data_IF_128269391313
#
_entry.id   IF_128269391313
#
_cell.length_a   1.000
_cell.length_b   1.000
_cell.length_c   1.000
_cell.angle_alpha   90.00
_cell.angle_beta   90.00
_cell.angle_gamma   90.00
#
_symmetry.space_group_name_H-M   'P 1'
#
loop_
_entity.id
_entity.type
_entity.pdbx_description
1 polymer ?
#
# COMPACT_ATOMS: atom_id res chain seq x y z
N UNK A 1 -12.89 31.12 -45.71
CA UNK A 1 -12.06 30.10 -45.64
C UNK A 1 -10.65 29.95 -44.80
N UNK A 2 -10.84 30.68 -43.60
CA UNK A 2 -9.34 30.53 -42.96
C UNK A 2 -9.98 30.15 -41.43
N UNK A 3 -10.99 29.09 -41.02
CA UNK A 3 -11.60 28.59 -39.64
C UNK A 3 -10.94 27.00 -40.02
N UNK A 4 -10.87 26.05 -40.52
CA UNK A 4 -10.96 25.00 -40.92
C UNK A 4 -9.03 24.56 -40.30
N UNK A 5 -7.98 25.91 -40.45
CA UNK A 5 -6.67 25.48 -39.79
C UNK A 5 -6.55 25.56 -38.44
N UNK A 6 -6.99 26.36 -37.83
CA UNK A 6 -6.69 26.59 -36.53
C UNK A 6 -7.45 25.36 -36.01
N UNK A 7 -8.24 25.03 -36.49
CA UNK A 7 -9.42 23.49 -35.54
C UNK A 7 -8.03 22.29 -35.74
N UNK A 8 -7.76 22.09 -36.86
CA UNK A 8 -6.31 21.10 -36.31
C UNK A 8 -5.83 21.60 -35.87
N UNK A 9 -4.88 22.33 -36.01
CA UNK A 9 -3.82 22.78 -35.24
C UNK A 9 -4.47 22.61 -33.83
N UNK A 10 -5.18 23.27 -33.13
CA UNK A 10 -5.81 22.89 -31.67
C UNK A 10 -5.83 21.59 -31.25
N UNK A 11 -6.29 20.63 -32.25
CA UNK A 11 -6.64 18.99 -32.14
C UNK A 11 -5.38 18.81 -32.45
N UNK A 12 -4.56 18.97 -33.13
CA UNK A 12 -2.84 18.35 -33.47
C UNK A 12 -2.14 18.87 -31.83
N UNK A 13 -2.08 20.14 -31.68
CA UNK A 13 -1.44 20.26 -30.02
C UNK A 13 -2.42 19.50 -29.22
N UNK A 14 -3.49 19.37 -29.00
CA UNK A 14 -4.39 18.82 -27.78
C UNK A 14 -3.75 17.59 -27.88
N UNK A 15 -3.99 16.62 -29.01
CA UNK A 15 -3.34 15.39 -29.27
C UNK A 15 -1.61 15.01 -28.85
N UNK A 16 -0.93 15.91 -29.18
CA UNK A 16 0.50 16.37 -28.82
C UNK A 16 0.83 16.25 -27.70
N UNK A 17 0.03 16.96 -26.85
CA UNK A 17 0.15 17.21 -25.57
C UNK A 17 -0.51 15.77 -24.80
N UNK A 18 -1.42 15.64 -25.31
CA UNK A 18 -2.15 13.70 -24.47
C UNK A 18 -0.93 12.82 -24.69
N UNK A 19 -0.42 12.95 -26.08
CA UNK A 19 0.81 11.80 -26.41
C UNK A 19 2.01 12.10 -25.51
N UNK A 20 2.30 13.61 -25.04
CA UNK A 20 3.00 14.23 -24.06
C UNK A 20 3.02 13.78 -22.54
N UNK A 21 2.02 13.57 -22.28
CA UNK A 21 1.76 12.74 -20.95
C UNK A 21 2.43 11.25 -21.01
N UNK A 22 3.71 11.30 -20.73
CA UNK A 22 4.29 10.26 -20.44
C UNK A 22 3.48 9.34 -19.69
N UNK A 23 3.02 8.23 -19.77
CA UNK A 23 2.43 7.40 -18.65
C UNK A 23 3.87 7.32 -17.72
N UNK A 24 3.92 7.97 -16.74
CA UNK A 24 5.18 7.79 -15.58
C UNK A 24 4.29 6.51 -14.84
N UNK A 25 5.38 5.30 -15.36
CA UNK A 25 5.45 4.28 -15.45
C UNK A 25 6.04 4.18 -13.79
N UNK A 26 5.86 3.75 -12.81
CA UNK A 26 5.93 3.75 -11.68
C UNK A 26 5.62 2.44 -11.19
N UNK A 27 6.63 2.04 -10.38
CA UNK A 27 6.28 0.61 -9.45
C UNK A 27 7.02 0.38 -8.71
N UNK A 28 6.12 0.03 -7.28
CA UNK A 28 6.23 0.70 -5.87
C UNK A 28 5.06 -0.62 -5.63
N UNK A 29 5.49 -0.58 -3.95
CA UNK A 29 4.47 -1.54 -2.92
C UNK A 29 4.23 -0.70 -1.64
N UNK A 30 3.23 -0.46 -1.30
CA UNK A 30 3.20 0.08 0.10
C UNK A 30 2.46 -1.37 1.25
N UNK A 31 3.31 -1.39 1.85
CA UNK A 31 3.78 -2.90 2.52
C UNK A 31 3.16 -2.68 4.13
N UNK A 32 1.96 -3.42 4.46
CA UNK A 32 1.56 -3.62 5.87
C UNK A 32 1.92 -4.77 6.87
N UNK A 33 2.57 -4.27 7.63
CA UNK A 33 3.10 -5.54 8.12
C UNK A 33 2.26 -5.75 9.86
N UNK A 34 1.67 -6.58 9.83
CA UNK A 34 0.72 -7.16 10.82
C UNK A 34 2.11 -7.45 12.23
N UNK A 35 1.21 -6.80 13.78
CA UNK A 35 2.16 -7.36 14.29
C UNK A 35 1.11 -8.00 15.66
N UNK A 36 0.13 -7.22 16.13
CA UNK A 36 -0.79 -7.70 17.35
C UNK A 36 -2.10 -7.52 16.53
N UNK A 37 -3.32 -7.85 17.14
CA UNK A 37 -4.43 -7.59 17.18
C UNK A 37 -5.12 -8.10 18.51
N UNK A 38 -5.96 -7.62 19.14
CA UNK A 38 -6.68 -7.37 20.86
C UNK A 38 -8.32 -7.04 20.77
N UNK A 39 -9.13 -8.14 20.93
CA UNK A 39 -10.78 -8.08 20.84
C UNK A 39 -10.98 -8.05 22.55
N UNK A 40 -10.35 -6.97 23.60
CA UNK A 40 -10.33 -7.27 25.07
C UNK A 40 -12.07 -7.92 25.62
N UNK A 41 -13.05 -7.69 24.70
CA UNK A 41 -14.24 -7.77 25.55
C UNK A 41 -15.05 -9.20 24.60
N UNK A 42 -14.12 -10.01 23.60
CA UNK A 42 -14.76 -11.28 22.90
C UNK A 42 -16.00 -10.96 22.72
N UNK A 43 -16.73 -9.94 21.81
CA UNK A 43 -17.67 -9.47 21.48
C UNK A 43 -17.65 -8.87 20.18
N UNK A 44 -18.64 -8.83 18.72
CA UNK A 44 -18.88 -7.98 17.86
C UNK A 44 -19.76 -7.01 18.02
N UNK A 45 -19.72 -6.33 17.61
CA UNK A 45 -20.21 -4.92 17.41
C UNK A 45 -21.68 -4.53 17.67
N UNK A 46 -22.65 -5.54 17.82
CA UNK A 46 -23.61 -5.15 18.55
C UNK A 46 -23.33 -5.30 19.90
N UNK A 47 -22.17 -6.06 20.30
CA UNK A 47 -22.16 -6.04 22.14
C UNK A 47 -22.57 -7.24 22.47
N UNK A 48 -23.20 -7.93 21.65
CA UNK A 48 -22.84 -9.65 21.72
C UNK A 48 -21.54 -10.23 21.87
N UNK A 49 -21.44 -11.40 22.39
CA UNK A 49 -20.63 -12.36 22.25
C UNK A 49 -20.56 -13.10 21.13
N UNK A 50 -19.02 -13.27 20.55
CA UNK A 50 -18.54 -13.95 19.31
C UNK A 50 -19.23 -15.25 19.47
N UNK A 51 -18.66 -16.13 20.26
CA UNK A 51 -19.54 -17.21 20.78
C UNK A 51 -19.86 -16.80 22.40
N UNK A 52 -20.44 -18.03 22.54
CA UNK A 52 -21.19 -17.92 24.00
C UNK A 52 -22.43 -18.29 24.34
N UNK A 53 -23.22 -18.66 25.36
CA UNK A 53 -24.08 -19.07 25.75
C UNK A 53 -25.03 -18.46 26.69
N UNK A 54 -26.13 -18.27 26.40
CA UNK A 54 -27.46 -17.58 27.75
C UNK A 54 -26.67 -16.03 28.59
N UNK A 55 -25.95 -15.50 26.88
CA UNK A 55 -25.36 -14.27 27.62
C UNK A 55 -24.47 -14.21 28.06
N UNK A 56 -23.48 -15.21 28.71
CA UNK A 56 -21.72 -15.64 29.28
C UNK A 56 -21.31 -15.31 27.70
N UNK A 57 -20.29 -14.80 27.58
CA UNK A 57 -18.93 -15.20 26.62
C UNK A 57 -18.26 -16.18 26.60
N UNK A 58 -17.91 -16.72 25.75
CA UNK A 58 -16.64 -18.00 25.74
C UNK A 58 -15.26 -16.76 25.87
N UNK A 59 -14.34 -17.61 26.87
CA UNK A 59 -13.15 -16.77 26.82
C UNK A 59 -12.27 -17.00 26.09
N UNK A 60 -11.96 -16.28 25.06
CA UNK A 60 -11.36 -16.19 23.63
C UNK A 60 -11.90 -16.79 22.86
N UNK A 61 -13.81 -17.26 22.76
CA UNK A 61 -14.32 -18.06 21.74
C UNK A 61 -14.53 -16.85 20.49
N UNK A 62 -13.67 -16.22 19.77
CA UNK A 62 -13.66 -15.17 18.96
C UNK A 62 -13.29 -16.41 17.44
N UNK A 63 -13.45 -16.44 16.69
CA UNK A 63 -12.91 -16.47 15.09
C UNK A 63 -12.74 -15.38 14.12
N UNK A 64 -12.31 -14.60 14.43
CA UNK A 64 -11.74 -13.59 14.06
C UNK A 64 -11.06 -13.46 12.33
N UNK A 65 -11.62 -12.98 11.57
CA UNK A 65 -10.72 -12.60 10.24
C UNK A 65 -10.86 -11.19 9.50
N UNK A 66 -10.10 -11.20 8.92
CA UNK A 66 -9.67 -9.72 8.60
C UNK A 66 -10.31 -9.87 6.64
N UNK A 67 -10.97 -8.33 6.84
CA UNK A 67 -10.39 -7.62 5.30
C UNK A 67 -10.04 -6.34 5.20
N UNK A 68 -8.90 -6.22 4.56
CA UNK A 68 -8.06 -4.66 4.62
C UNK A 68 -8.24 -4.29 2.75
N UNK A 69 -7.69 -2.86 3.14
CA UNK A 69 -7.52 -2.31 1.64
C UNK A 69 -6.75 -1.01 1.66
N UNK A 70 -6.38 -0.33 0.87
CA UNK A 70 -5.63 0.84 0.50
C UNK A 70 -6.86 1.81 -0.10
N UNK A 71 -7.64 2.70 0.48
CA UNK A 71 -8.26 3.77 -0.10
C UNK A 71 -7.61 5.08 -0.27
N UNK A 72 -8.25 6.17 -1.13
CA UNK A 72 -7.79 7.80 -1.23
C UNK A 72 -8.49 8.45 -0.05
N UNK A 73 -7.48 9.47 0.40
CA UNK A 73 -8.31 10.02 1.51
C UNK A 73 -9.42 10.82 1.46
N UNK A 74 -10.15 11.53 2.14
CA UNK A 74 -11.32 12.33 2.48
C UNK A 74 -12.91 11.40 1.47
N UNK A 75 -12.01 9.71 1.68
CA UNK A 75 -13.58 9.11 0.59
C UNK A 75 -14.48 8.70 2.08
N UNK A 76 -15.44 9.32 1.62
CA UNK A 76 -16.91 8.42 3.00
C UNK A 76 -17.23 7.23 2.60
N UNK A 77 -17.36 6.70 1.60
CA UNK A 77 -17.62 5.08 1.75
C UNK A 77 -16.67 4.08 2.38
N UNK A 78 -16.94 3.81 4.28
CA UNK A 78 -16.17 3.18 4.88
C UNK A 78 -16.20 1.48 4.62
N UNK A 79 -16.29 1.03 2.87
CA UNK A 79 -16.22 -0.59 3.17
C UNK A 79 -15.07 -0.80 2.58
N UNK A 80 -14.46 -1.44 2.98
CA UNK A 80 -13.00 -2.53 2.57
C UNK A 80 -13.44 -2.87 1.17
N UNK A 81 -14.47 -2.88 0.49
CA UNK A 81 -14.94 -3.68 -0.75
C UNK A 81 -14.58 -2.66 -2.07
N UNK A 82 -14.85 -1.35 -1.58
CA UNK A 82 -14.81 -0.32 -2.80
C UNK A 82 -13.60 0.38 -2.44
N UNK A 83 -12.28 0.06 -2.72
CA UNK A 83 -11.31 0.79 -2.20
C UNK A 83 -10.61 1.55 -3.50
N UNK A 84 -9.84 2.92 -3.52
CA UNK A 84 -9.39 3.61 -4.31
C UNK A 84 -8.08 2.71 -5.09
N UNK A 85 -7.26 2.60 -4.50
CA UNK A 85 -6.25 1.72 -4.48
C UNK A 85 -6.24 0.14 -4.79
N UNK A 86 -7.67 0.12 -5.14
CA UNK A 86 -7.82 -1.50 -5.30
C UNK A 86 -7.77 -2.73 -4.11
N UNK A 87 -7.67 -3.67 -4.31
CA UNK A 87 -7.12 -5.32 -4.33
C UNK A 87 -7.56 -5.12 -2.37
N UNK A 88 -8.96 -5.41 -2.36
CA UNK A 88 -9.14 -5.93 -1.08
C UNK A 88 -8.22 -7.12 -0.46
N UNK A 89 -7.50 -7.07 0.59
CA UNK A 89 -6.99 -8.55 1.23
C UNK A 89 -7.97 -9.59 1.87
N UNK A 90 -8.39 -10.67 2.50
CA UNK A 90 -9.00 -11.30 2.94
C UNK A 90 -8.00 -12.47 3.87
N UNK A 91 -7.99 -12.32 4.87
CA UNK A 91 -7.02 -13.26 5.80
C UNK A 91 -8.20 -14.68 6.18
N UNK A 92 -8.12 -15.21 6.59
CA UNK A 92 -8.77 -16.50 6.80
C UNK A 92 -8.91 -16.17 8.46
N UNK A 93 -10.07 -17.07 9.05
CA UNK A 93 -10.14 -17.20 10.39
C UNK A 93 -9.49 -17.58 11.40
N UNK A 94 -8.80 -16.73 12.12
CA UNK A 94 -8.14 -17.48 13.82
C UNK A 94 -8.97 -17.34 14.79
N UNK A 95 -9.19 -19.71 14.83
CA UNK A 95 -10.42 -19.98 15.50
C UNK A 95 -9.89 -19.63 17.10
N UNK A 96 -11.09 -19.40 17.61
CA UNK A 96 -10.89 -19.28 19.37
C UNK A 96 -9.55 -18.66 20.15
N UNK A 97 -9.27 -16.92 19.51
CA UNK A 97 -8.88 -16.25 19.80
C UNK A 97 -9.06 -14.81 19.89
N UNK A 98 -9.23 -14.23 21.07
CA UNK A 98 -9.36 -12.95 21.52
C UNK A 98 -7.97 -11.97 20.90
N UNK A 99 -7.38 -12.62 20.88
CA UNK A 99 -5.67 -11.95 20.81
C UNK A 99 -4.82 -12.24 20.20
N UNK A 100 -4.71 -12.09 19.09
CA UNK A 100 -3.33 -12.48 17.87
C UNK A 100 -2.30 -12.40 17.39
N UNK A 101 -1.44 -12.88 17.99
CA UNK A 101 -0.27 -12.47 17.62
C UNK A 101 0.19 -12.61 15.93
N UNK A 102 0.97 -11.74 14.75
CA UNK A 102 0.84 -12.51 13.74
C UNK A 102 2.48 -12.82 13.20
N UNK A 103 2.41 -13.65 12.46
CA UNK A 103 3.74 -14.42 12.46
C UNK A 103 4.18 -13.84 10.67
N UNK A 104 5.57 -14.35 10.32
CA UNK A 104 5.74 -14.04 8.53
C UNK A 104 5.10 -14.46 7.68
N UNK A 105 4.39 -15.86 8.12
CA UNK A 105 3.28 -16.10 7.16
C UNK A 105 2.30 -16.66 7.86
N UNK A 106 1.41 -15.76 7.79
CA UNK A 106 0.02 -15.80 8.48
C UNK A 106 -1.30 -16.27 7.83
N UNK A 107 -1.94 -17.72 8.07
CA UNK A 107 -2.83 -17.87 7.12
C UNK A 107 -2.40 -18.16 5.94
N UNK A 108 -3.31 -17.56 5.07
CA UNK A 108 -3.21 -17.21 3.59
C UNK A 108 -2.60 -16.49 2.85
N UNK A 109 -1.74 -15.47 3.53
CA UNK A 109 -1.15 -13.97 3.73
C UNK A 109 0.15 -14.29 3.93
N UNK A 110 1.51 -13.85 3.27
CA UNK A 110 2.29 -13.13 3.55
C UNK A 110 2.23 -11.83 4.37
N UNK A 111 3.16 -11.73 5.51
CA UNK A 111 2.98 -10.86 6.68
C UNK A 111 4.78 -10.12 6.43
N UNK A 112 5.14 -9.12 5.55
CA UNK A 112 4.09 -7.80 5.37
C UNK A 112 3.21 -8.28 4.29
N UNK A 113 2.00 -7.65 4.26
CA UNK A 113 1.00 -7.64 2.91
C UNK A 113 1.70 -6.55 2.03
N UNK A 114 1.93 -6.81 0.71
CA UNK A 114 2.29 -5.97 0.05
C UNK A 114 0.79 -5.43 -1.01
N UNK A 115 0.81 -4.31 -0.62
CA UNK A 115 -0.36 -4.02 -2.08
C UNK A 115 0.33 -3.09 -2.68
N UNK A 116 0.49 -3.48 -3.86
CA UNK A 116 1.27 -3.24 -5.40
C UNK A 116 0.46 -1.99 -6.16
N UNK A 117 1.78 -0.78 -6.82
CA UNK A 117 1.31 -0.29 -7.53
C UNK A 117 1.77 -0.55 -8.86
N UNK A 118 1.31 -0.25 -9.94
CA UNK A 118 1.57 0.61 -11.63
C UNK A 118 1.19 1.71 -11.49
N UNK A 119 1.06 2.55 -10.78
CA UNK A 119 0.88 3.86 -10.78
C UNK A 119 1.86 4.78 -9.69
N UNK A 120 2.01 6.10 -9.76
CA UNK A 120 3.07 6.65 -8.61
C UNK A 120 2.30 5.95 -7.24
N UNK A 121 3.60 5.88 -6.48
CA UNK A 121 2.50 6.30 -5.25
C UNK A 121 1.98 7.13 -5.00
N UNK A 122 0.81 6.80 -4.26
CA UNK A 122 0.13 8.03 -3.33
C UNK A 122 1.12 9.11 -2.27
N UNK A 123 0.88 10.37 -2.16
CA UNK A 123 1.54 10.53 -1.28
C UNK A 123 0.40 10.62 0.28
N UNK A 124 -0.92 10.28 0.07
CA UNK A 124 -1.61 10.15 1.04
C UNK A 124 -2.25 9.07 1.14
N UNK A 125 -2.47 7.88 1.59
CA UNK A 125 -3.60 6.84 2.06
C UNK A 125 -4.48 6.68 3.43
N UNK A 126 -5.31 5.84 2.96
CA UNK A 126 -6.21 5.39 4.19
C UNK A 126 -6.02 3.87 4.18
N UNK A 127 -5.65 3.27 5.45
CA UNK A 127 -5.62 1.73 5.61
C UNK A 127 -6.85 1.73 6.19
N UNK A 128 -8.28 0.91 5.62
CA UNK A 128 -8.82 0.39 6.21
C UNK A 128 -8.90 -1.46 6.33
N UNK A 129 -9.81 -1.43 7.74
CA UNK A 129 -9.68 -3.04 7.96
C UNK A 129 -11.00 -3.16 8.40
N UNK A 130 -12.01 -4.28 8.45
CA UNK A 130 -12.55 -4.70 8.64
C UNK A 130 -12.79 -6.04 9.23
N UNK A 131 -12.96 -6.11 10.80
CA UNK A 131 -13.05 -7.51 11.16
C UNK A 131 -14.44 -8.54 11.66
N UNK A 132 -14.46 -9.71 11.30
CA UNK A 132 -15.21 -10.13 11.32
C UNK A 132 -15.28 -11.59 12.32
N UNK A 133 -16.18 -12.10 12.48
CA UNK A 133 -16.05 -13.37 13.16
C UNK A 133 -16.80 -14.29 12.69
N UNK A 134 -16.16 -15.25 12.55
CA UNK A 134 -16.59 -16.60 11.58
C UNK A 134 -17.19 -17.96 11.82
N UNK A 135 -18.77 -17.68 11.35
CA UNK A 135 -19.86 -18.34 11.92
C UNK A 135 -20.13 -19.53 11.08
N UNK A 136 -20.07 -20.71 11.48
CA UNK A 136 -19.81 -22.23 10.67
C UNK A 136 -21.41 -22.51 10.15
N UNK A 137 -22.61 -22.15 11.09
CA UNK A 137 -23.60 -22.04 10.97
C UNK A 137 -24.68 -20.90 10.91
N UNK A 138 -24.30 -19.72 11.35
CA UNK A 138 -24.77 -18.22 10.99
C UNK A 138 -24.23 -17.49 9.89
N UNK A 139 -24.50 -16.19 10.09
CA UNK A 139 -23.98 -15.23 9.27
C UNK A 139 -22.55 -14.59 9.92
N UNK A 140 -21.36 -14.36 9.18
CA UNK A 140 -20.18 -13.93 10.22
C UNK A 140 -20.33 -12.38 10.97
N UNK A 141 -20.36 -12.40 12.23
CA UNK A 141 -21.02 -11.37 13.08
C UNK A 141 -19.85 -10.19 12.50
N UNK A 142 -20.26 -8.97 12.49
CA UNK A 142 -19.40 -7.55 12.52
C UNK A 142 -18.54 -7.33 13.52
N UNK A 143 -17.22 -7.25 14.01
CA UNK A 143 -16.79 -7.43 14.92
C UNK A 143 -16.36 -6.24 15.07
N UNK A 144 -15.55 -5.12 14.17
CA UNK A 144 -15.17 -3.67 14.14
C UNK A 144 -14.79 -3.21 12.85
N UNK A 145 -14.96 -1.62 12.90
CA UNK A 145 -13.87 -1.23 11.36
C UNK A 145 -12.87 -0.36 12.36
N UNK A 146 -11.40 -0.55 11.56
CA UNK A 146 -10.64 0.00 11.85
C UNK A 146 -10.13 1.12 10.16
N UNK A 147 -9.89 2.14 10.96
CA UNK A 147 -9.14 2.97 10.09
C UNK A 147 -7.86 4.12 9.93
N UNK A 148 -6.54 3.61 9.51
CA UNK A 148 -5.74 5.14 9.85
C UNK A 148 -5.55 5.83 8.46
N UNK A 149 -5.11 7.03 8.48
CA UNK A 149 -4.61 7.56 8.08
C UNK A 149 -3.26 7.63 7.92
N UNK A 150 -2.77 7.50 6.85
CA UNK A 150 -1.58 7.25 6.23
C UNK A 150 -0.62 8.66 5.37
N UNK A 151 -0.07 9.38 5.92
CA UNK A 151 -0.06 11.44 5.35
C UNK A 151 1.59 11.18 5.27
N UNK A 152 2.52 10.12 5.54
CA UNK A 152 3.91 9.49 4.94
C UNK A 152 4.33 8.53 4.85
N UNK A 153 4.41 8.33 3.27
CA UNK A 153 5.19 6.61 3.35
C UNK A 153 6.58 6.96 3.23
N UNK A 154 7.14 6.10 4.01
CA UNK A 154 8.81 6.30 4.02
C UNK A 154 9.35 4.52 3.63
N UNK A 155 10.69 4.22 3.34
CA UNK A 155 11.56 3.17 3.26
C UNK A 155 11.34 1.97 4.16
N UNK A 156 11.20 2.89 5.51
CA UNK A 156 11.73 2.61 6.77
C UNK A 156 10.18 1.98 7.55
N UNK A 157 9.76 1.37 8.13
CA UNK A 157 8.78 0.76 8.83
C UNK A 157 7.96 2.06 10.18
N UNK A 158 7.08 2.28 10.04
CA UNK A 158 6.89 2.71 10.58
C UNK A 158 5.03 2.30 11.62
N UNK A 159 5.53 2.36 12.53
CA UNK A 159 4.32 2.06 14.08
C UNK A 159 3.26 2.51 13.73
N UNK A 160 2.31 2.24 14.07
CA UNK A 160 0.80 2.48 13.89
C UNK A 160 -0.37 1.60 15.04
N UNK A 161 -1.12 2.01 15.57
CA UNK A 161 -2.26 1.30 16.40
C UNK A 161 -3.67 2.18 15.94
N UNK A 162 -4.32 1.08 15.32
CA UNK A 162 -5.75 1.11 14.53
C UNK A 162 -6.18 0.82 15.98
N UNK A 163 -7.46 2.04 16.55
CA UNK A 163 -8.48 1.55 17.54
C UNK A 163 -9.43 1.96 17.78
N UNK A 164 -10.76 1.49 17.58
CA UNK A 164 -11.92 1.65 18.38
C UNK A 164 -12.52 0.74 19.37
N UNK A 165 -13.32 0.01 18.98
CA UNK A 165 -13.27 -1.12 20.21
C UNK A 165 -12.28 -2.50 20.52
N UNK A 166 -11.82 -2.58 19.29
CA UNK A 166 -10.48 -3.71 19.03
C UNK A 166 -9.36 -3.09 18.75
N UNK A 167 -8.29 -3.31 19.06
CA UNK A 167 -7.05 -2.40 18.77
C UNK A 167 -6.19 -3.31 17.33
N UNK A 168 -5.69 -2.94 16.49
CA UNK A 168 -4.46 -3.72 15.51
C UNK A 168 -3.71 -2.54 15.40
N UNK A 169 -2.28 -3.46 15.84
CA UNK A 169 -0.83 -3.06 15.85
C UNK A 169 -0.49 -3.27 14.44
N UNK A 170 -0.12 -2.47 13.60
CA UNK A 170 0.90 -2.32 12.26
C UNK A 170 2.24 -1.66 12.07
N UNK A 171 2.70 -2.24 11.28
CA UNK A 171 3.48 -1.18 10.90
C UNK A 171 3.81 -0.65 9.28
N UNK A 172 3.62 0.23 8.74
CA UNK A 172 3.54 0.53 7.33
C UNK A 172 5.02 1.27 6.75
N UNK A 173 5.26 0.43 5.48
CA UNK A 173 6.26 1.32 4.71
C UNK A 173 5.92 1.32 3.39
N UNK A 174 6.91 2.12 2.61
CA UNK A 174 7.25 1.60 0.82
C UNK A 174 7.86 0.71 0.63
N UNK A 175 8.03 0.55 -0.76
CA UNK A 175 8.81 -0.63 -1.47
C UNK A 175 9.01 -0.26 -3.02
N UNK A 176 9.85 0.75 -3.46
CA UNK A 176 9.95 0.60 -4.79
C UNK A 176 10.62 -0.67 -5.36
N UNK A 177 9.99 -1.19 -6.94
CA UNK A 177 10.61 -2.31 -7.34
C UNK A 177 11.93 -2.16 -8.03
N UNK A 178 12.44 -2.95 -8.52
CA UNK A 178 14.07 -3.01 -8.44
C UNK A 178 14.44 -1.84 -9.67
N UNK A 179 15.24 -0.99 -9.41
CA UNK A 179 15.32 0.08 -10.37
C UNK A 179 14.59 1.36 -10.19
N UNK A 180 13.57 1.69 -9.48
CA UNK A 180 12.59 2.21 -9.51
C UNK A 180 13.05 3.44 -7.83
N UNK A 181 12.80 4.05 -7.98
CA UNK A 181 13.37 5.18 -6.47
C UNK A 181 12.68 6.47 -6.65
N UNK A 182 12.74 7.18 -5.70
CA UNK A 182 12.39 8.20 -5.08
C UNK A 182 11.02 8.33 -4.20
N UNK A 183 10.48 9.07 -3.50
CA UNK A 183 9.29 9.30 -2.83
C UNK A 183 7.78 8.72 -3.36
N UNK A 184 7.92 8.59 -4.54
CA UNK A 184 6.74 8.16 -5.46
C UNK A 184 7.16 6.75 -6.41
N UNK A 185 8.30 6.57 -6.02
CA UNK A 185 8.88 5.03 -6.78
C UNK A 185 8.55 5.38 -8.84
N UNK A 186 8.65 6.60 -9.09
CA UNK A 186 8.82 7.56 -10.26
C UNK A 186 10.08 7.08 -10.93
N UNK A 187 11.13 7.66 -10.38
CA UNK A 187 12.58 7.75 -11.15
C UNK A 187 13.16 6.34 -11.30
N UNK A 188 13.32 6.13 -12.69
CA UNK A 188 14.03 4.90 -13.26
C UNK A 188 14.98 5.09 -13.39
N UNK A 189 15.68 4.44 -12.59
CA UNK A 189 18.01 4.07 -12.99
C UNK A 189 18.43 2.43 -13.30
N UNK A 190 18.98 2.53 -14.37
CA UNK A 190 19.01 1.06 -14.31
C UNK A 190 20.78 0.96 -14.84
N UNK A 191 21.49 0.94 -14.05
CA UNK A 191 22.81 0.80 -13.90
C UNK A 191 23.42 -0.22 -14.84
N UNK A 192 24.68 0.25 -15.56
CA UNK A 192 25.35 -0.94 -16.25
C UNK A 192 26.10 -1.70 -15.17
N UNK A 193 26.25 -2.92 -15.30
CA UNK A 193 27.10 -3.76 -14.42
C UNK A 193 28.51 -4.03 -14.17
N UNK A 194 29.21 -2.97 -15.29
CA UNK A 194 30.50 -2.22 -15.18
C UNK A 194 30.48 -0.95 -16.02
N UNK A 195 29.97 -0.36 -15.84
CA UNK A 195 29.48 1.19 -16.43
C UNK A 195 29.99 2.05 -15.80
N UNK A 196 28.76 3.44 -16.62
CA UNK A 196 29.29 4.69 -16.83
C UNK A 196 28.84 5.42 -15.27
N UNK A 197 28.02 4.75 -14.55
CA UNK A 197 27.40 5.33 -13.58
C UNK A 197 26.77 4.22 -12.53
N UNK A 198 26.36 4.66 -11.28
CA UNK A 198 25.55 4.13 -10.41
C UNK A 198 24.14 4.95 -10.02
N UNK A 199 23.40 4.47 -9.00
CA UNK A 199 22.34 4.56 -8.69
C UNK A 199 22.29 5.89 -6.94
N UNK A 200 21.74 6.98 -7.43
CA UNK A 200 21.40 7.05 -5.88
C UNK A 200 20.56 6.54 -5.00
N UNK A 201 20.21 5.90 -4.08
CA UNK A 201 19.78 4.77 -3.48
C UNK A 201 18.00 5.33 -2.86
N UNK A 202 18.21 7.34 -3.00
CA UNK A 202 16.89 7.51 -2.20
C UNK A 202 15.95 8.38 -3.61
N UNK A 203 16.75 8.92 -4.29
CA UNK A 203 16.13 10.03 -5.54
C UNK A 203 16.54 8.96 -6.86
N UNK A 204 17.11 8.23 -7.19
CA UNK A 204 17.61 7.40 -8.23
C UNK A 204 18.08 8.50 -9.10
N UNK A 205 18.78 9.16 -9.13
CA UNK A 205 19.76 10.29 -9.84
C UNK A 205 21.07 9.23 -10.15
N UNK A 206 21.36 9.73 -11.44
CA UNK A 206 23.19 8.79 -11.86
C UNK A 206 23.79 9.62 -11.20
N UNK A 207 24.98 8.85 -10.90
CA UNK A 207 26.10 9.20 -9.91
C UNK A 207 26.95 8.49 -11.35
N UNK A 208 27.82 9.55 -12.05
CA UNK A 208 28.81 8.81 -12.76
C UNK A 208 30.20 8.76 -12.34
N UNK A 209 29.92 7.62 -12.56
CA UNK A 209 31.54 6.87 -12.19
C UNK A 209 32.89 7.65 -12.57
N UNK A 210 34.33 7.30 -12.10
CA UNK A 210 35.42 8.16 -12.59
C UNK A 210 35.53 8.24 -14.46
N UNK A 211 36.02 8.99 -14.26
CA UNK A 211 35.84 9.02 -16.41
C UNK A 211 34.71 9.75 -17.32
N UNK A 212 33.46 9.55 -16.34
CA UNK A 212 32.65 10.05 -17.23
C UNK A 212 31.96 11.35 -15.97
N UNK A 213 30.96 12.16 -17.11
CA UNK A 213 30.72 12.92 -16.86
C UNK A 213 28.92 13.32 -17.90
N UNK A 214 28.21 14.70 -17.64
CA UNK A 214 27.12 14.68 -17.87
C UNK A 214 25.86 14.26 -17.28
N UNK A 215 24.35 15.00 -17.55
CA UNK A 215 23.39 14.53 -16.58
C UNK A 215 22.60 12.78 -16.57
N UNK A 216 23.58 12.16 -17.76
CA UNK A 216 23.45 10.56 -18.36
C UNK A 216 24.60 10.25 -18.06
N UNK A 217 26.01 10.79 -17.77
CA UNK A 217 27.02 9.73 -17.72
C UNK A 217 27.58 9.06 -19.04
N UNK A 218 27.52 10.16 -19.98
CA UNK A 218 27.32 9.46 -21.48
C UNK A 218 28.56 10.23 -22.20
N UNK A 219 29.08 11.33 -21.26
CA UNK A 219 30.52 11.77 -21.56
C UNK A 219 32.03 11.92 -21.02
N UNK A 220 32.61 11.13 -22.01
CA UNK A 220 33.85 11.20 -20.85
C UNK A 220 34.51 12.06 -20.67
N UNK A 221 35.23 12.04 -19.25
CA UNK A 221 35.91 13.13 -18.92
C UNK A 221 36.94 13.13 -19.68
N UNK A 222 37.63 13.82 -20.96
CA UNK A 222 38.76 13.86 -21.65
C UNK A 222 40.21 13.56 -20.89
N UNK A 223 40.70 12.93 -21.47
CA UNK A 223 42.02 12.38 -20.60
C UNK A 223 43.05 13.92 -21.74
N UNK A 224 43.60 14.20 -20.82
CA UNK A 224 44.72 15.10 -21.24
C UNK A 224 45.64 14.30 -21.64
N UNK A 225 45.99 13.66 -22.92
CA UNK A 225 47.17 12.92 -23.44
C UNK A 225 47.83 14.10 -24.07
#
# INVERSE_FOLDING_TARGET
MATMTGKLILLSLALLYFVLVCNVSADGMIKVRLLHFLNPQGKGHNGHCCDGKFGICERNGCDHYFKMCLDAPGRRDKSTANCAYGKQIKIDPTIDQDQITFTQRYKNVQNPIAFEFNEPLPFETVLKVSIYDYDRWTKDDFVDRLEQPITQLTDYPMDYALQSRTTLRVQIFKECKPNYYGPRCTTACFPPTRGEYTCDQFTGRKICSLGWTGPSCDEVTGRHV
#
